data_IF_099120261216
#
_entry.id   IF_099120261216
#
_cell.length_a   1.000
_cell.length_b   1.000
_cell.length_c   1.000
_cell.angle_alpha   90.00
_cell.angle_beta   90.00
_cell.angle_gamma   90.00
#
_symmetry.space_group_name_H-M   'P 1'
#
loop_
_entity.id
_entity.type
_entity.pdbx_description
1 polymer ?
#
# COMPACT_ATOMS: atom_id res chain seq x y z
N UNK A 1 -5.57 24.90 61.99
CA UNK A 1 -4.84 25.07 60.59
C UNK A 1 -4.23 23.86 60.29
N UNK A 2 -4.77 22.73 60.26
CA UNK A 2 -4.22 21.49 59.72
C UNK A 2 -4.88 21.26 58.25
N UNK A 3 -6.50 21.70 58.43
CA UNK A 3 -7.80 21.35 57.58
C UNK A 3 -7.49 22.17 56.03
N UNK A 4 -6.63 23.44 56.07
CA UNK A 4 -6.29 23.64 54.50
C UNK A 4 -5.02 23.22 53.74
N UNK A 5 -4.48 22.43 54.52
CA UNK A 5 -2.80 21.75 53.82
C UNK A 5 -3.44 20.45 52.96
N UNK A 6 -4.44 19.77 53.33
CA UNK A 6 -5.15 18.82 52.94
C UNK A 6 -5.77 19.01 51.35
N UNK A 7 -6.27 20.13 51.66
CA UNK A 7 -7.14 20.72 50.29
C UNK A 7 -6.11 20.92 48.67
N UNK A 8 -5.32 21.52 49.26
CA UNK A 8 -4.41 22.20 48.41
C UNK A 8 -3.06 21.27 48.05
N UNK A 9 -2.91 19.85 48.90
CA UNK A 9 -2.30 18.96 48.18
C UNK A 9 -2.87 17.59 47.28
N UNK A 10 -4.00 17.54 47.60
CA UNK A 10 -5.46 17.10 46.52
C UNK A 10 -5.31 17.83 45.44
N UNK A 11 -5.65 19.07 45.45
CA UNK A 11 -5.70 20.08 43.84
C UNK A 11 -4.55 20.13 43.38
N UNK A 12 -3.22 20.22 43.60
CA UNK A 12 -1.72 19.79 43.33
C UNK A 12 -2.00 18.32 42.44
N UNK A 13 -2.34 17.41 43.10
CA UNK A 13 -2.21 16.16 42.46
C UNK A 13 -3.75 15.82 41.61
N UNK A 14 -4.74 16.42 41.62
CA UNK A 14 -5.61 16.73 40.45
C UNK A 14 -4.92 17.22 39.24
N UNK A 15 -4.21 18.30 39.88
CA UNK A 15 -3.49 19.48 38.64
C UNK A 15 -2.77 18.61 37.76
N UNK A 16 -1.87 18.07 38.84
CA UNK A 16 -0.82 17.07 37.97
C UNK A 16 -1.09 15.89 36.96
N UNK A 17 -2.40 15.09 37.48
CA UNK A 17 -2.93 14.06 36.92
C UNK A 17 -3.42 14.73 35.13
N UNK A 18 -4.20 15.74 35.24
CA UNK A 18 -4.66 16.24 34.44
C UNK A 18 -3.82 16.90 33.50
N UNK A 19 -2.75 17.38 33.65
CA UNK A 19 -1.77 17.90 32.73
C UNK A 19 -0.81 16.68 32.13
N UNK A 20 -0.75 15.38 32.67
CA UNK A 20 -0.07 14.25 32.28
C UNK A 20 -1.09 13.57 31.32
N UNK A 21 -2.06 13.77 31.56
CA UNK A 21 -3.38 13.34 30.49
C UNK A 21 -3.35 14.43 29.38
N UNK A 22 -3.13 15.36 29.62
CA UNK A 22 -3.04 16.53 28.54
C UNK A 22 -2.24 16.35 27.78
N UNK A 23 -1.02 16.01 28.35
CA UNK A 23 0.12 16.02 27.07
C UNK A 23 0.50 14.75 26.96
N UNK A 24 -0.39 13.47 27.36
CA UNK A 24 -0.17 12.25 26.84
C UNK A 24 -1.43 12.07 25.54
N UNK A 25 -2.57 13.29 25.66
CA UNK A 25 -3.62 13.11 24.75
C UNK A 25 -2.45 14.24 23.60
N UNK A 26 -1.82 14.99 23.57
CA UNK A 26 -1.28 15.97 22.75
C UNK A 26 -0.01 15.23 21.71
N UNK A 27 0.57 14.14 22.76
CA UNK A 27 1.82 13.26 22.14
C UNK A 27 1.00 12.38 20.96
N UNK A 28 -0.24 11.96 21.40
CA UNK A 28 -0.99 10.98 20.11
C UNK A 28 -1.42 11.42 18.81
N UNK A 29 -1.92 12.97 18.89
CA UNK A 29 -2.34 14.47 18.06
C UNK A 29 -1.26 14.12 16.94
N UNK A 30 0.34 14.18 17.46
CA UNK A 30 1.26 14.60 16.53
C UNK A 30 1.72 13.18 15.30
N UNK A 31 1.29 12.07 15.71
CA UNK A 31 1.57 11.18 14.98
C UNK A 31 0.26 10.42 13.35
N UNK A 32 -0.28 11.50 13.46
CA UNK A 32 -1.58 11.15 12.44
C UNK A 32 -1.54 12.31 11.60
N UNK A 33 -0.24 12.70 10.89
CA UNK A 33 0.27 13.17 9.40
C UNK A 33 0.51 11.84 8.49
N UNK A 34 -1.00 10.99 7.76
CA UNK A 34 -0.35 10.67 6.36
C UNK A 34 0.47 11.22 5.20
N UNK A 35 0.86 10.86 4.28
CA UNK A 35 1.69 11.19 3.37
C UNK A 35 1.33 11.83 2.97
N UNK A 36 1.88 13.17 2.39
CA UNK A 36 1.63 14.41 1.83
C UNK A 36 1.93 14.21 0.39
N UNK A 37 0.76 14.12 -0.78
CA UNK A 37 0.89 13.04 -2.05
C UNK A 37 0.80 14.48 -2.83
N UNK A 38 2.03 14.66 -3.39
CA UNK A 38 2.69 15.67 -4.19
C UNK A 38 1.69 16.36 -5.19
N UNK A 39 1.79 17.58 -5.59
CA UNK A 39 0.45 18.09 -6.67
C UNK A 39 1.29 17.93 -8.01
N UNK A 40 0.54 17.48 -8.66
CA UNK A 40 0.69 17.08 -10.35
C UNK A 40 1.50 17.55 -10.87
N UNK A 41 2.52 17.34 -11.50
CA UNK A 41 3.39 17.99 -12.18
C UNK A 41 3.30 18.80 -13.73
N UNK A 42 3.33 19.95 -13.43
CA UNK A 42 3.08 20.74 -15.11
C UNK A 42 3.76 19.85 -16.30
N UNK A 43 4.69 18.96 -16.04
CA UNK A 43 5.66 18.31 -17.14
C UNK A 43 5.05 16.53 -16.74
N UNK A 44 3.72 16.27 -17.60
CA UNK A 44 3.48 14.45 -17.06
C UNK A 44 4.76 13.71 -17.47
N UNK A 45 5.39 12.80 -16.95
CA UNK A 45 6.04 11.69 -16.96
C UNK A 45 5.19 10.46 -16.28
N UNK A 46 5.75 9.22 -16.98
CA UNK A 46 5.25 7.80 -16.19
C UNK A 46 6.43 7.54 -15.43
N UNK A 47 7.23 7.75 -14.83
CA UNK A 47 8.23 7.81 -13.59
C UNK A 47 8.50 8.96 -12.58
N UNK A 48 7.74 8.84 -11.62
CA UNK A 48 8.16 9.45 -10.94
C UNK A 48 9.39 8.95 -9.33
N UNK A 49 10.46 9.17 -9.95
CA UNK A 49 11.29 8.86 -8.41
C UNK A 49 11.70 9.79 -8.03
N UNK A 50 11.03 9.63 -6.42
CA UNK A 50 11.24 11.07 -5.91
C UNK A 50 13.00 10.73 -4.90
N UNK A 51 13.11 9.37 -4.98
CA UNK A 51 14.84 9.59 -4.01
C UNK A 51 15.64 9.25 -4.89
N UNK A 52 15.81 9.21 -6.27
CA UNK A 52 16.36 8.62 -7.57
C UNK A 52 17.30 7.31 -7.07
N UNK A 53 16.33 6.30 -6.91
CA UNK A 53 16.38 5.08 -6.73
C UNK A 53 17.36 4.42 -8.06
N UNK A 54 16.60 4.87 -9.45
CA UNK A 54 16.91 4.60 -10.39
C UNK A 54 18.06 5.32 -10.76
N UNK A 55 19.46 5.30 -12.17
CA UNK A 55 20.00 5.87 -12.34
C UNK A 55 19.01 6.22 -13.59
N UNK A 56 19.39 7.25 -13.96
CA UNK A 56 18.85 8.18 -15.27
C UNK A 56 18.36 7.60 -16.62
N UNK A 57 19.71 6.04 -17.22
CA UNK A 57 19.10 5.73 -18.02
C UNK A 57 18.15 4.51 -17.76
N UNK A 58 17.79 4.49 -16.59
CA UNK A 58 16.92 2.98 -16.50
C UNK A 58 15.62 3.51 -16.60
N UNK A 59 15.68 4.84 -15.60
CA UNK A 59 14.25 5.68 -15.48
C UNK A 59 14.21 6.41 -16.95
N UNK A 60 14.75 6.67 -17.54
CA UNK A 60 14.16 6.97 -18.97
C UNK A 60 13.59 6.06 -19.78
N UNK A 61 14.05 4.54 -19.74
CA UNK A 61 14.01 3.43 -20.62
C UNK A 61 12.59 2.83 -19.94
N UNK A 62 12.51 2.69 -18.85
CA UNK A 62 11.20 2.16 -17.92
C UNK A 62 10.13 3.55 -18.44
N UNK A 63 10.35 4.72 -18.30
CA UNK A 63 9.74 5.70 -19.02
C UNK A 63 9.06 5.58 -20.55
N UNK A 64 10.21 5.60 -21.47
CA UNK A 64 9.71 4.91 -22.81
C UNK A 64 9.07 4.09 -23.30
N UNK A 65 9.00 2.68 -22.15
CA UNK A 65 8.40 1.66 -22.11
C UNK A 65 6.47 1.77 -22.39
N UNK A 66 6.70 2.46 -21.08
CA UNK A 66 5.35 3.05 -20.39
C UNK A 66 4.41 3.98 -21.46
N UNK A 67 5.18 4.87 -21.79
CA UNK A 67 4.51 5.74 -22.77
C UNK A 67 4.43 5.34 -24.05
N UNK A 68 5.09 4.82 -24.64
CA UNK A 68 5.13 3.21 -25.88
C UNK A 68 3.77 2.61 -25.87
N UNK A 69 3.59 2.07 -24.55
CA UNK A 69 1.87 1.00 -24.20
C UNK A 69 1.05 2.21 -24.09
N UNK A 70 1.59 3.54 -23.24
CA UNK A 70 0.03 4.22 -23.41
C UNK A 70 -0.11 4.68 -25.11
N UNK A 71 0.32 5.15 -25.36
CA UNK A 71 0.50 5.29 -26.55
C UNK A 71 -0.59 4.39 -27.80
N UNK A 72 0.23 3.04 -27.66
CA UNK A 72 -1.08 2.46 -28.71
C UNK A 72 -1.97 1.46 -27.88
N UNK A 73 -2.75 1.55 -26.06
CA UNK A 73 -3.48 1.43 -26.02
C UNK A 73 -4.39 2.04 -25.02
N UNK A 74 -3.46 3.47 -24.90
CA UNK A 74 -5.08 4.75 -24.06
C UNK A 74 -4.53 4.14 -22.66
N UNK A 75 -4.43 3.16 -22.11
CA UNK A 75 -3.79 2.90 -20.50
C UNK A 75 -2.62 3.51 -20.25
N UNK A 76 -3.39 4.60 -19.48
CA UNK A 76 -1.76 4.97 -18.61
C UNK A 76 -1.02 4.28 -18.23
N UNK A 77 -0.26 4.21 -17.41
CA UNK A 77 0.76 3.68 -16.32
C UNK A 77 1.60 4.90 -15.63
N UNK A 78 1.31 4.33 -14.66
CA UNK A 78 2.72 5.24 -13.57
C UNK A 78 3.23 4.96 -12.97
N UNK A 79 4.36 4.91 -12.56
CA UNK A 79 5.48 4.45 -11.09
C UNK A 79 5.84 5.76 -10.44
N UNK A 80 5.79 5.60 -9.31
CA UNK A 80 6.48 6.45 -8.44
C UNK A 80 6.87 6.02 -7.12
N UNK A 81 7.81 6.44 -7.35
CA UNK A 81 8.75 5.86 -5.79
C UNK A 81 9.34 6.73 -4.61
N UNK A 82 8.64 6.05 -3.92
CA UNK A 82 8.90 7.03 -2.60
C UNK A 82 9.53 6.52 -1.60
N UNK A 83 10.24 7.57 -0.52
CA UNK A 83 11.10 6.90 0.84
C UNK A 83 10.41 6.04 1.49
N UNK A 84 8.76 6.38 2.15
CA UNK A 84 8.37 5.80 2.67
C UNK A 84 6.48 6.55 2.88
N UNK A 85 5.96 5.55 3.17
CA UNK A 85 4.13 5.82 3.47
C UNK A 85 4.07 6.91 4.66
N UNK A 86 5.19 7.04 5.39
CA UNK A 86 4.74 7.79 6.81
C UNK A 86 3.58 7.04 7.52
N UNK A 87 3.89 5.69 7.50
CA UNK A 87 2.44 4.75 8.63
C UNK A 87 0.98 4.78 7.43
N UNK A 88 0.89 5.43 6.37
CA UNK A 88 -0.33 5.62 5.60
C UNK A 88 -0.35 3.83 5.06
N UNK A 89 -1.60 3.51 5.03
CA UNK A 89 -1.45 2.16 4.50
C UNK A 89 -1.68 2.68 2.98
N UNK A 90 -0.41 1.79 2.16
CA UNK A 90 0.24 1.69 0.70
C UNK A 90 -1.06 1.68 -0.32
N UNK A 91 -2.00 0.95 -0.39
CA UNK A 91 -3.09 0.61 -1.05
C UNK A 91 -4.17 1.96 -1.44
N UNK A 92 -4.18 2.21 0.21
CA UNK A 92 -4.93 3.87 0.38
C UNK A 92 -4.48 5.02 -0.01
N UNK A 93 -3.34 4.82 0.16
CA UNK A 93 -2.35 6.05 -0.66
C UNK A 93 -2.37 6.00 -1.86
N UNK A 94 -1.93 5.07 -2.83
CA UNK A 94 -1.93 4.85 -4.19
C UNK A 94 -3.74 4.70 -4.56
N UNK A 95 -4.49 4.51 -4.31
CA UNK A 95 -5.40 4.92 -4.85
C UNK A 95 -6.57 6.42 -4.85
N UNK A 96 -5.79 7.13 -3.37
CA UNK A 96 -6.00 9.10 -3.44
C UNK A 96 -4.81 9.28 -4.52
N UNK A 97 -4.12 9.09 -4.33
CA UNK A 97 -2.85 9.43 -5.12
C UNK A 97 -2.93 9.50 -6.85
N UNK A 98 -3.78 8.19 -7.60
CA UNK A 98 -4.24 8.31 -8.76
C UNK A 98 -5.40 9.28 -8.84
N UNK A 99 -6.39 8.77 -8.16
CA UNK A 99 -8.02 9.79 -7.91
C UNK A 99 -6.57 11.33 -8.28
N UNK A 100 -6.41 11.79 -7.19
CA UNK A 100 -5.59 13.02 -6.88
C UNK A 100 -5.24 13.45 -8.58
N UNK A 101 -4.04 12.89 -9.09
CA UNK A 101 -3.38 12.86 -9.96
C UNK A 101 -4.58 13.12 -11.40
N UNK A 102 -5.46 11.94 -11.45
CA UNK A 102 -6.44 11.90 -12.82
C UNK A 102 -5.42 11.05 -13.85
N UNK A 103 -4.98 9.87 -13.01
CA UNK A 103 -3.87 9.04 -13.66
C UNK A 103 -5.19 8.08 -14.40
N UNK A 104 -4.91 8.30 -16.11
CA UNK A 104 -5.72 7.49 -16.66
C UNK A 104 -6.73 8.65 -17.59
N UNK A 105 -7.83 8.12 -18.59
CA UNK A 105 -8.42 8.85 -19.17
C UNK A 105 -9.98 9.27 -18.50
N UNK A 106 -9.84 10.59 -18.03
CA UNK A 106 -11.28 10.70 -17.08
C UNK A 106 -12.92 9.80 -17.54
N UNK A 107 -12.55 9.77 -18.93
CA UNK A 107 -13.90 9.01 -19.62
C UNK A 107 -13.92 7.70 -19.00
N UNK A 108 -13.06 6.70 -19.51
CA UNK A 108 -12.40 5.02 -19.21
C UNK A 108 -12.00 4.73 -17.78
N UNK A 109 -11.17 6.05 -17.25
CA UNK A 109 -10.62 5.39 -15.49
C UNK A 109 -9.31 4.22 -15.91
N UNK A 110 -9.13 4.32 -17.02
CA UNK A 110 -7.84 3.04 -17.01
C UNK A 110 -6.73 3.52 -17.12
N UNK A 111 -6.71 4.11 -15.78
CA UNK A 111 -4.98 4.54 -15.09
C UNK A 111 -4.82 3.40 -14.08
N UNK A 112 -3.35 3.17 -14.45
CA UNK A 112 -2.56 2.23 -13.35
C UNK A 112 -1.66 2.71 -12.28
N UNK A 113 -1.40 3.14 -11.63
CA UNK A 113 -0.26 3.36 -10.41
C UNK A 113 0.52 2.02 -9.78
N UNK A 114 1.48 2.12 -10.30
CA UNK A 114 2.56 1.41 -9.58
C UNK A 114 3.13 2.48 -8.49
N UNK A 115 2.92 1.72 -7.05
CA UNK A 115 3.53 2.54 -5.83
C UNK A 115 4.77 2.26 -4.81
N UNK A 116 5.72 2.34 -5.28
CA UNK A 116 6.88 1.79 -4.70
C UNK A 116 7.49 2.27 -3.19
N UNK A 117 7.14 2.26 -2.26
CA UNK A 117 7.76 2.77 -0.65
C UNK A 117 9.05 1.89 -0.39
N UNK A 118 10.10 2.55 -0.49
CA UNK A 118 11.27 1.59 -0.47
C UNK A 118 11.80 1.12 0.70
N UNK A 119 11.76 1.97 1.80
CA UNK A 119 12.13 2.23 3.10
C UNK A 119 11.27 0.78 3.79
N UNK A 120 10.10 0.86 3.55
CA UNK A 120 9.04 0.05 4.24
C UNK A 120 8.83 -0.98 3.59
N UNK A 121 9.41 -1.59 2.50
CA UNK A 121 9.31 -2.85 1.69
C UNK A 121 8.32 -2.87 1.26
N UNK A 122 7.70 -1.81 0.79
CA UNK A 122 5.63 -1.79 0.38
C UNK A 122 5.79 -1.45 -0.91
N UNK A 123 5.18 -2.21 -1.92
CA UNK A 123 4.86 -1.79 -3.04
C UNK A 123 3.24 -2.63 -3.57
N UNK A 124 2.59 -1.61 -4.21
CA UNK A 124 1.07 -1.44 -4.81
C UNK A 124 1.29 -1.46 -6.09
N UNK A 125 0.03 -1.91 -6.58
CA UNK A 125 -0.19 -1.78 -8.01
C UNK A 125 -1.79 -1.70 -8.07
N UNK A 126 -2.62 -0.49 -7.74
CA UNK A 126 -3.86 0.01 -8.49
C UNK A 126 -4.35 0.16 -9.55
N UNK A 127 -5.24 -0.67 -9.92
CA UNK A 127 -6.29 0.02 -11.18
C UNK A 127 -7.41 0.68 -11.17
N UNK A 128 -7.59 1.72 -12.48
CA UNK A 128 -8.68 2.25 -11.81
C UNK A 128 -9.34 1.12 -12.69
N UNK A 129 -11.20 1.75 -12.61
CA UNK A 129 -12.51 0.75 -12.84
C UNK A 129 -12.77 0.43 -13.88
N UNK A 130 -11.73 1.34 -15.15
CA UNK A 130 -11.91 0.87 -16.32
C UNK A 130 -10.80 -0.56 -16.81
N UNK A 131 -10.23 -0.80 -15.75
CA UNK A 131 -9.13 -1.90 -16.22
C UNK A 131 -9.25 -2.79 -15.23
N UNK A 132 -10.27 -2.73 -14.13
CA UNK A 132 -10.30 -3.72 -12.80
C UNK A 132 -10.71 -5.13 -13.40
N UNK A 133 -11.30 -4.63 -14.39
CA UNK A 133 -11.67 -6.73 -14.37
C UNK A 133 -10.82 -6.95 -15.34
N UNK A 134 -9.88 -6.56 -15.70
CA UNK A 134 -8.81 -7.09 -16.65
C UNK A 134 -6.93 -7.22 -15.72
N UNK A 135 -7.30 -6.23 -14.72
CA UNK A 135 -6.25 -6.42 -13.55
C UNK A 135 -6.46 -6.20 -12.40
N UNK A 136 -7.49 -7.45 -12.39
CA UNK A 136 -7.57 -7.43 -10.90
C UNK A 136 -7.05 -7.66 -9.57
N UNK A 137 -7.32 -6.81 -8.31
CA UNK A 137 -6.39 -7.30 -6.98
C UNK A 137 -5.78 -8.36 -7.28
N UNK A 138 -6.46 -9.54 -7.56
CA UNK A 138 -5.80 -10.80 -7.52
C UNK A 138 -4.71 -10.86 -8.47
N UNK A 139 -4.72 -10.52 -9.05
CA UNK A 139 -4.14 -10.73 -10.48
C UNK A 139 -2.53 -9.17 -9.65
N UNK A 140 -3.08 -8.36 -9.94
CA UNK A 140 -2.04 -7.27 -8.80
C UNK A 140 -1.20 -7.76 -8.06
N UNK A 141 -1.48 -8.70 -7.00
CA UNK A 141 -0.63 -8.83 -5.76
C UNK A 141 -0.06 -10.14 -6.37
N UNK A 142 -0.62 -11.20 -7.38
CA UNK A 142 0.39 -11.96 -8.09
C UNK A 142 1.69 -12.00 -8.72
N UNK A 143 1.64 -10.85 -9.35
CA UNK A 143 2.90 -9.62 -10.34
C UNK A 143 3.57 -9.07 -8.90
N UNK A 144 3.34 -9.26 -8.32
CA UNK A 144 3.77 -8.20 -6.89
C UNK A 144 4.57 -9.14 -6.43
N UNK A 145 3.83 -10.00 -6.04
CA UNK A 145 4.66 -11.11 -5.14
C UNK A 145 5.79 -12.43 -6.26
N UNK A 146 5.23 -12.41 -7.35
CA UNK A 146 6.13 -13.74 -8.18
C UNK A 146 7.13 -13.13 -8.86
N UNK A 147 6.59 -11.74 -9.31
CA UNK A 147 7.50 -10.89 -10.27
C UNK A 147 8.28 -10.20 -9.86
N UNK A 148 7.68 -9.17 -8.77
CA UNK A 148 8.16 -7.48 -8.56
C UNK A 148 9.52 -8.03 -7.56
N UNK A 149 8.61 -8.49 -6.31
CA UNK A 149 9.72 -9.11 -5.01
C UNK A 149 10.65 -9.97 -5.49
N UNK A 150 10.79 -11.28 -6.01
CA UNK A 150 11.75 -11.68 -5.88
C UNK A 150 13.06 -10.48 -6.95
N UNK A 151 12.85 -10.08 -7.86
CA UNK A 151 13.82 -9.31 -8.58
C UNK A 151 14.59 -7.80 -7.07
N UNK A 152 13.38 -7.49 -6.16
CA UNK A 152 13.45 -6.36 -5.22
C UNK A 152 14.53 -7.04 -3.79
N UNK A 153 14.30 -8.52 -3.75
CA UNK A 153 14.93 -9.20 -2.80
C UNK A 153 16.19 -9.49 -3.07
N UNK A 154 16.44 -8.75 -4.65
CA UNK A 154 18.06 -9.37 -5.42
C UNK A 154 18.54 -7.97 -5.06
N UNK A 155 17.76 -6.67 -4.71
CA UNK A 155 18.42 -5.23 -4.81
C UNK A 155 17.94 -4.60 -6.71
N UNK A 156 17.80 -5.34 -7.42
CA UNK A 156 17.31 -4.80 -8.48
C UNK A 156 16.06 -4.60 -8.79
N UNK A 157 15.80 -3.35 -7.89
CA UNK A 157 14.60 -2.15 -7.87
C UNK A 157 13.99 -2.22 -9.74
N UNK A 158 15.11 -1.49 -10.78
CA UNK A 158 14.87 -1.62 -11.85
C UNK A 158 14.19 -2.87 -12.77
N UNK A 159 14.56 -3.91 -12.48
CA UNK A 159 14.35 -5.39 -12.71
C UNK A 159 12.86 -5.73 -12.43
N UNK A 160 12.72 -5.17 -11.40
CA UNK A 160 11.46 -5.73 -10.64
C UNK A 160 10.36 -4.91 -11.26
N UNK A 161 10.66 -3.49 -11.38
CA UNK A 161 9.22 -2.44 -11.98
C UNK A 161 9.50 -2.39 -13.40
N UNK A 162 10.52 -3.00 -14.04
CA UNK A 162 10.34 -2.76 -15.89
C UNK A 162 9.66 -4.73 -16.30
N UNK A 163 10.10 -5.69 -15.37
CA UNK A 163 9.30 -6.94 -15.62
C UNK A 163 7.98 -6.99 -14.57
N UNK A 164 7.66 -6.52 -13.93
CA UNK A 164 6.35 -5.96 -13.07
C UNK A 164 5.62 -5.28 -14.58
N UNK A 165 5.91 -4.09 -14.63
CA UNK A 165 5.16 -3.40 -16.50
C UNK A 165 4.71 -4.62 -17.49
N UNK A 166 6.47 -5.10 -17.70
CA UNK A 166 5.64 -6.40 -18.67
C UNK A 166 4.25 -7.32 -18.47
N UNK A 167 4.54 -7.17 -17.34
CA UNK A 167 3.13 -8.50 -16.87
C UNK A 167 2.02 -7.60 -16.65
N UNK A 168 1.78 -6.71 -16.69
CA UNK A 168 0.82 -5.84 -16.73
C UNK A 168 0.25 -5.99 -18.40
N UNK A 169 1.00 -5.61 -19.01
CA UNK A 169 0.79 -5.56 -20.11
C UNK A 169 -0.04 -6.88 -21.10
N UNK A 170 1.04 -8.10 -20.56
CA UNK A 170 0.24 -9.20 -20.69
C UNK A 170 -0.83 -9.56 -20.08
N UNK A 171 -1.21 -9.46 -18.73
CA UNK A 171 -2.56 -8.96 -18.26
C UNK A 171 -3.35 -8.44 -18.80
N UNK A 172 -3.53 -7.10 -19.29
CA UNK A 172 -4.24 -6.09 -19.96
C UNK A 172 -4.83 -6.53 -21.23
N UNK A 173 -3.39 -7.40 -21.85
CA UNK A 173 -4.25 -7.75 -23.54
C UNK A 173 -4.85 -9.36 -23.01
N UNK A 174 -5.17 -9.65 -21.45
CA UNK A 174 -5.39 -11.32 -22.08
C UNK A 174 -4.51 -12.24 -22.09
N UNK A 175 -3.46 -12.36 -21.76
CA UNK A 175 -2.27 -13.43 -22.26
C UNK A 175 -1.53 -13.87 -21.36
N UNK A 176 -2.12 -12.90 -19.81
CA UNK A 176 -1.40 -13.37 -18.50
C UNK A 176 -3.18 -14.15 -17.78
N UNK A 177 -3.34 -15.10 -18.32
CA UNK A 177 -5.00 -15.52 -17.30
C UNK A 177 -4.16 -16.41 -16.00
N UNK A 178 -4.13 -15.63 -15.00
CA UNK A 178 -3.21 -16.65 -13.69
C UNK A 178 -4.19 -17.69 -13.37
N UNK A 179 -3.63 -18.76 -13.60
CA UNK A 179 -4.53 -19.80 -13.25
C UNK A 179 -3.95 -19.85 -11.86
N UNK A 180 -5.69 -19.87 -11.32
CA UNK A 180 -6.19 -20.28 -9.43
C UNK A 180 -5.51 -21.37 -9.03
N UNK A 181 -4.20 -21.27 -8.59
CA UNK A 181 -4.17 -22.35 -7.82
C UNK A 181 -4.87 -21.79 -6.64
N UNK A 182 -6.21 -22.47 -6.65
CA UNK A 182 -6.64 -23.23 -4.90
C UNK A 182 -5.45 -23.63 -4.44
N UNK A 183 -5.21 -22.89 -3.51
CA UNK A 183 -4.74 -23.29 -2.12
C UNK A 183 -6.03 -24.08 -1.74
N UNK A 184 -6.06 -25.14 -1.99
CA UNK A 184 -7.31 -26.28 -1.03
C UNK A 184 -6.56 -25.67 0.53
N UNK A 185 -6.91 -24.67 0.81
CA UNK A 185 -7.08 -24.36 2.29
C UNK A 185 -7.96 -25.60 3.19
N UNK A 186 -7.09 -26.38 2.83
CA UNK A 186 -7.82 -27.83 3.86
C UNK A 186 -8.13 -27.09 5.46
N UNK A 187 -9.26 -27.78 5.35
CA UNK A 187 -9.63 -27.59 6.90
C UNK A 187 -8.16 -27.46 7.61
N UNK A 188 -7.90 -26.97 8.52
CA UNK A 188 -6.91 -27.84 9.43
C UNK A 188 -7.24 -28.30 10.59
N UNK A 189 -7.01 -30.04 10.45
CA UNK A 189 -7.80 -30.70 11.37
C UNK A 189 -7.50 -30.01 13.06
N UNK A 190 -6.68 -29.52 13.37
CA UNK A 190 -6.54 -29.16 14.73
C UNK A 190 -8.05 -27.85 14.90
N UNK A 191 -7.95 -27.28 14.32
CA UNK A 191 -9.36 -26.66 14.34
C UNK A 191 -10.54 -27.06 15.14
N UNK A 192 -10.69 -28.69 14.01
CA UNK A 192 -11.71 -29.58 14.58
C UNK A 192 -11.07 -30.18 15.41
N UNK A 193 -10.22 -30.60 16.07
CA UNK A 193 -9.55 -30.99 17.33
C UNK A 193 -10.27 -30.35 18.44
N UNK A 194 -9.70 -28.46 18.24
CA UNK A 194 -9.96 -27.69 19.25
C UNK A 194 -11.57 -27.55 19.40
N UNK A 195 -12.20 -27.45 18.41
CA UNK A 195 -13.94 -27.57 19.30
C UNK A 195 -14.29 -28.69 19.53
N UNK A 196 -13.82 -29.77 19.09
CA UNK A 196 -14.33 -31.00 20.20
C UNK A 196 -13.96 -30.78 21.47
N UNK A 197 -12.59 -30.28 21.81
CA UNK A 197 -11.63 -30.52 23.05
C UNK A 197 -13.25 -29.24 23.79
N UNK A 198 -13.06 -27.89 23.74
CA UNK A 198 -14.43 -27.17 23.79
C UNK A 198 -15.35 -27.53 23.95
N UNK A 199 -15.92 -28.49 23.24
CA UNK A 199 -17.13 -29.15 22.96
C UNK A 199 -17.16 -29.89 24.78
N UNK A 200 -16.44 -30.88 24.61
CA UNK A 200 -16.08 -31.63 25.79
C UNK A 200 -16.12 -30.96 26.96
N UNK A 201 -14.94 -29.77 27.34
CA UNK A 201 -14.79 -29.29 28.10
C UNK A 201 -15.93 -28.80 29.06
N UNK A 202 -17.34 -27.90 27.80
CA UNK A 202 -18.09 -27.46 28.03
C UNK A 202 -19.58 -28.43 29.13
N UNK A 203 -19.05 -29.70 28.42
CA UNK A 203 -20.18 -30.98 28.68
C UNK A 203 -19.76 -31.51 30.39
N UNK A 204 -18.66 -31.18 30.38
CA UNK A 204 -18.08 -31.68 32.03
C UNK A 204 -18.30 -30.49 33.12
N UNK A 205 -19.00 -29.29 32.28
CA UNK A 205 -19.21 -28.13 33.66
C UNK A 205 -20.75 -28.12 33.82
N UNK A 206 -21.33 -28.91 33.24
CA UNK A 206 -22.54 -28.97 33.67
C UNK A 206 -23.31 -30.52 33.61
#
# INVERSE_FOLDING_TARGET
>A
MIFKKKSYVQFLVFGKKNIFLLTLLCSIALFSQGYKIPEKPKFETSVYDYINLLSSAQKKSLENKLIRYSDTTSTQIVVAIIASTEGENINYLAANWGEKWGIGQAKEDNGILMLLAKDDRKITIQAGKGVEHLLTDFQSKRIIESIIIPDFKRNDYYAGLNNGADYIFKTLNGEFKGTRKRDAQGFDPGIIVFIIFIVILLSLVW
#
